data_IF_799821683683
#
_entry.id   IF_799821683683
#
_cell.length_a   1.000
_cell.length_b   1.000
_cell.length_c   1.000
_cell.angle_alpha   90.00
_cell.angle_beta   90.00
_cell.angle_gamma   90.00
#
_symmetry.space_group_name_H-M   'P 1'
#
loop_
_entity.id
_entity.type
_entity.pdbx_description
1 polymer ?
#
# COMPACT_ATOMS: atom_id res chain seq x y z
N UNK A 1 9.35 -19.74 -29.55
CA UNK A 1 9.34 -18.04 -28.85
C UNK A 1 8.48 -18.00 -27.81
N UNK A 2 7.06 -18.50 -28.35
CA UNK A 2 6.53 -18.27 -27.01
C UNK A 2 6.05 -19.45 -25.76
N UNK A 3 6.34 -20.29 -26.11
CA UNK A 3 6.35 -21.47 -25.21
C UNK A 3 7.36 -21.58 -23.87
N UNK A 4 8.13 -21.14 -23.58
CA UNK A 4 8.95 -20.35 -22.46
C UNK A 4 7.96 -19.63 -21.71
N UNK A 5 6.86 -19.19 -22.19
CA UNK A 5 6.14 -18.61 -21.20
C UNK A 5 5.38 -19.52 -20.15
N UNK A 6 4.99 -20.70 -20.80
CA UNK A 6 3.99 -21.71 -19.99
C UNK A 6 4.73 -22.53 -19.41
N UNK A 7 6.26 -22.44 -19.38
CA UNK A 7 7.27 -23.46 -19.19
C UNK A 7 7.56 -23.08 -17.71
N UNK A 8 7.31 -23.44 -16.58
CA UNK A 8 7.67 -23.46 -15.30
C UNK A 8 9.45 -24.24 -14.82
N UNK A 9 10.17 -23.64 -14.89
CA UNK A 9 11.45 -23.17 -14.27
C UNK A 9 12.03 -23.59 -12.52
N UNK A 10 10.65 -23.86 -12.03
CA UNK A 10 10.88 -23.90 -10.71
C UNK A 10 10.74 -25.22 -10.20
N UNK A 11 11.34 -26.36 -10.98
CA UNK A 11 11.34 -27.33 -10.57
C UNK A 11 11.90 -27.01 -8.87
N UNK A 12 11.93 -28.03 -7.85
CA UNK A 12 12.47 -27.38 -6.84
C UNK A 12 11.84 -26.83 -5.60
N UNK A 13 11.12 -26.06 -5.92
CA UNK A 13 10.27 -25.03 -4.95
C UNK A 13 10.32 -25.49 -3.48
N UNK A 14 9.29 -26.33 -3.27
CA UNK A 14 8.89 -27.43 -2.17
C UNK A 14 9.59 -28.84 -3.00
N UNK A 15 9.66 -29.66 -1.18
CA UNK A 15 10.31 -30.90 -1.34
C UNK A 15 9.31 -32.09 -1.32
N UNK A 16 8.89 -31.65 -3.02
CA UNK A 16 8.04 -32.12 -3.60
C UNK A 16 8.43 -32.73 -4.55
N UNK A 17 7.83 -33.89 -5.59
CA UNK A 17 7.76 -34.76 -6.71
C UNK A 17 7.70 -32.98 -7.95
N UNK A 18 8.94 -33.24 -8.78
CA UNK A 18 8.28 -31.99 -9.50
C UNK A 18 7.15 -31.27 -10.56
N UNK A 19 6.18 -32.92 -10.55
CA UNK A 19 5.18 -32.75 -11.21
C UNK A 19 4.24 -32.36 -10.40
N UNK A 20 4.45 -32.22 -9.04
CA UNK A 20 3.44 -31.33 -7.64
C UNK A 20 3.61 -29.96 -7.85
N UNK A 21 5.11 -29.71 -7.84
CA UNK A 21 5.41 -28.50 -7.93
C UNK A 21 5.18 -27.57 -9.10
N UNK A 22 5.11 -28.27 -10.50
CA UNK A 22 4.29 -27.57 -11.68
C UNK A 22 2.82 -27.48 -11.23
N UNK A 23 2.46 -28.57 -10.83
CA UNK A 23 1.07 -28.24 -10.45
C UNK A 23 0.54 -27.06 -9.87
N UNK A 24 1.34 -26.94 -8.43
CA UNK A 24 0.90 -25.90 -7.35
C UNK A 24 1.40 -24.67 -8.51
N UNK A 25 2.14 -24.62 -8.42
CA UNK A 25 2.82 -23.25 -10.02
C UNK A 25 1.39 -22.44 -10.56
N UNK A 26 0.76 -23.83 -11.44
CA UNK A 26 0.07 -22.92 -12.29
C UNK A 26 -1.38 -22.49 -11.58
N UNK A 27 -1.92 -23.44 -10.86
CA UNK A 27 -2.63 -23.11 -9.94
C UNK A 27 -2.60 -22.24 -8.97
N UNK A 28 -1.39 -21.43 -8.66
CA UNK A 28 -0.95 -20.34 -7.97
C UNK A 28 -1.34 -19.50 -8.74
N UNK A 29 -1.07 -19.13 -10.28
CA UNK A 29 -0.92 -18.27 -11.23
C UNK A 29 -2.46 -18.53 -11.69
N UNK A 30 -3.08 -19.32 -11.49
CA UNK A 30 -4.95 -19.35 -12.07
C UNK A 30 -5.60 -18.52 -10.86
N UNK A 31 -5.27 -19.11 -9.54
CA UNK A 31 -5.64 -18.12 -8.26
C UNK A 31 -5.29 -17.05 -8.70
N UNK A 32 -3.76 -16.18 -8.83
CA UNK A 32 -3.65 -14.78 -8.39
C UNK A 32 -4.40 -14.05 -9.52
N UNK A 33 -4.12 -15.16 -11.07
CA UNK A 33 -5.19 -14.52 -12.39
C UNK A 33 -6.47 -14.31 -12.12
N UNK A 34 -7.27 -14.97 -11.84
CA UNK A 34 -9.09 -15.00 -11.24
C UNK A 34 -9.11 -13.37 -9.98
N UNK A 35 -8.02 -13.76 -9.04
CA UNK A 35 -7.64 -12.30 -8.19
C UNK A 35 -7.72 -10.99 -8.66
N UNK A 36 -6.52 -11.07 -9.46
CA UNK A 36 -6.18 -9.65 -10.63
C UNK A 36 -7.78 -9.27 -11.19
N UNK A 37 -7.93 -10.41 -12.12
CA UNK A 37 -9.05 -9.97 -13.24
C UNK A 37 -10.46 -9.59 -12.35
N UNK A 38 -10.94 -9.99 -11.24
CA UNK A 38 -12.19 -9.65 -10.32
C UNK A 38 -11.74 -7.95 -9.62
N UNK A 39 -10.42 -7.82 -9.75
CA UNK A 39 -9.94 -6.67 -8.64
C UNK A 39 -9.63 -5.27 -9.71
N UNK A 40 -9.19 -5.89 -11.01
CA UNK A 40 -8.97 -5.02 -11.89
C UNK A 40 -9.41 -4.84 -13.23
N UNK A 41 -9.86 -6.29 -13.55
CA UNK A 41 -11.04 -6.57 -15.22
C UNK A 41 -10.02 -7.28 -16.22
N UNK A 42 -10.62 -8.17 -16.73
CA UNK A 42 -9.73 -9.34 -17.72
C UNK A 42 -9.03 -8.11 -18.75
N UNK A 43 -9.51 -7.12 -19.07
CA UNK A 43 -9.19 -5.88 -20.24
C UNK A 43 -7.42 -5.91 -20.73
N UNK A 44 -7.69 -4.80 -18.77
CA UNK A 44 -6.32 -4.35 -18.22
C UNK A 44 -5.41 -5.05 -18.05
N UNK A 45 -6.03 -6.55 -17.29
CA UNK A 45 -5.08 -7.64 -16.82
C UNK A 45 -4.34 -8.22 -18.56
N UNK A 46 -5.17 -8.07 -19.55
CA UNK A 46 -5.04 -8.95 -20.92
C UNK A 46 -4.01 -8.19 -21.19
N UNK A 47 -3.89 -6.74 -21.24
CA UNK A 47 -2.74 -5.70 -21.92
C UNK A 47 -1.74 -5.95 -21.30
N UNK A 48 -1.79 -5.92 -20.22
CA UNK A 48 -0.83 -5.78 -19.15
C UNK A 48 0.29 -6.77 -19.31
N UNK A 49 -0.32 -8.27 -19.34
CA UNK A 49 0.02 -9.35 -19.72
C UNK A 49 0.76 -9.65 -21.17
N UNK A 50 -0.01 -8.83 -21.85
CA UNK A 50 0.28 -8.90 -23.58
C UNK A 50 2.27 -7.55 -23.43
N UNK A 51 1.92 -7.02 -23.21
CA UNK A 51 3.28 -5.59 -22.90
C UNK A 51 4.24 -6.71 -22.01
N UNK A 52 3.84 -6.85 -20.62
CA UNK A 52 5.30 -7.99 -20.56
C UNK A 52 5.53 -9.04 -21.09
N UNK A 53 4.76 -9.78 -22.16
CA UNK A 53 5.15 -10.76 -22.96
C UNK A 53 5.46 -10.22 -24.22
N UNK A 54 5.75 -9.53 -24.64
CA UNK A 54 6.28 -8.51 -25.85
C UNK A 54 8.01 -7.70 -25.37
N UNK A 55 7.36 -6.77 -23.88
CA UNK A 55 8.56 -6.34 -23.69
C UNK A 55 9.77 -7.85 -23.00
N UNK A 56 9.79 -8.63 -22.28
CA UNK A 56 10.62 -10.14 -22.48
C UNK A 56 11.08 -10.85 -23.67
N UNK A 57 10.29 -10.63 -24.40
CA UNK A 57 10.63 -11.42 -25.67
C UNK A 57 11.80 -10.43 -26.41
N UNK A 58 11.41 -9.13 -26.63
CA UNK A 58 12.59 -8.19 -27.03
C UNK A 58 13.45 -8.06 -26.19
N UNK A 59 13.49 -8.18 -25.36
CA UNK A 59 14.86 -7.84 -23.92
C UNK A 59 15.64 -9.58 -24.41
N UNK A 60 14.79 -10.92 -24.41
CA UNK A 60 15.40 -11.66 -24.77
C UNK A 60 16.11 -11.62 -26.25
N UNK A 61 15.51 -11.09 -27.36
CA UNK A 61 16.10 -11.32 -28.52
C UNK A 61 17.53 -10.25 -28.26
N UNK A 62 17.49 -9.33 -27.32
CA UNK A 62 18.73 -8.24 -27.87
C UNK A 62 19.99 -8.83 -26.49
N UNK A 63 19.42 -8.84 -25.56
CA UNK A 63 20.38 -9.91 -24.22
C UNK A 63 20.79 -11.00 -24.56
N UNK A 64 20.19 -12.24 -25.29
CA UNK A 64 20.53 -13.13 -25.69
C UNK A 64 20.43 -14.40 -24.39
N UNK A 65 19.57 -14.06 -23.52
CA UNK A 65 19.39 -14.81 -22.33
C UNK A 65 18.21 -15.74 -22.36
N UNK A 66 18.07 -16.75 -22.27
CA UNK A 66 16.51 -17.87 -21.88
C UNK A 66 16.18 -17.32 -20.61
N UNK A 67 15.43 -16.28 -21.10
CA UNK A 67 14.64 -15.56 -20.13
C UNK A 67 13.18 -16.49 -19.71
N UNK A 68 13.60 -16.78 -18.56
CA UNK A 68 12.50 -17.45 -17.60
C UNK A 68 10.95 -16.84 -17.72
N UNK A 69 10.14 -17.60 -17.56
CA UNK A 69 8.67 -16.87 -17.18
C UNK A 69 8.80 -16.43 -15.81
N UNK A 70 9.81 -16.36 -14.82
CA UNK A 70 9.97 -15.85 -13.71
C UNK A 70 10.19 -14.23 -13.92
N UNK A 71 10.36 -13.40 -14.95
CA UNK A 71 9.98 -12.05 -14.72
C UNK A 71 8.83 -11.43 -15.42
N UNK A 72 7.80 -12.45 -15.98
CA UNK A 72 6.83 -11.95 -16.51
C UNK A 72 6.14 -12.67 -14.58
N UNK A 73 6.33 -13.81 -14.08
CA UNK A 73 4.99 -13.98 -12.94
C UNK A 73 5.55 -12.82 -11.86
N UNK A 74 7.03 -12.62 -11.65
CA UNK A 74 7.16 -11.41 -10.23
C UNK A 74 6.59 -10.18 -11.01
N UNK A 75 6.57 -9.71 -11.98
CA UNK A 75 5.64 -8.59 -12.26
C UNK A 75 4.24 -8.64 -11.98
N UNK A 76 3.78 -9.97 -12.34
CA UNK A 76 2.23 -10.28 -12.33
C UNK A 76 2.00 -10.30 -10.78
N UNK A 77 2.84 -10.88 -10.00
CA UNK A 77 3.35 -10.99 -8.31
C UNK A 77 2.61 -9.87 -7.52
N UNK A 78 3.68 -8.80 -8.47
CA UNK A 78 3.45 -7.69 -7.58
C UNK A 78 2.37 -6.83 -8.13
N UNK A 79 2.10 -7.29 -9.02
CA UNK A 79 0.74 -6.37 -9.73
C UNK A 79 -0.48 -7.14 -8.26
N UNK A 80 -0.59 -8.24 -8.23
CA UNK A 80 -1.64 -8.76 -7.45
C UNK A 80 -1.31 -8.56 -6.12
N UNK A 81 0.04 -8.04 -5.61
CA UNK A 81 0.41 -7.38 -4.32
C UNK A 81 -0.23 -6.28 -3.60
N UNK A 82 -0.29 -5.38 -4.75
CA UNK A 82 -0.67 -4.50 -5.12
C UNK A 82 -2.81 -4.21 -4.34
N UNK A 83 -3.19 -5.57 -5.41
CA UNK A 83 -4.05 -5.08 -4.47
C UNK A 83 -5.03 -5.84 -3.34
N UNK A 84 -3.87 -7.05 -3.19
CA UNK A 84 -4.49 -7.53 -1.80
C UNK A 84 -3.12 -7.74 -0.77
N UNK A 85 -2.64 -6.44 -0.13
CA UNK A 85 -1.43 -6.47 0.44
C UNK A 85 -1.57 -7.39 1.75
N UNK A 86 -2.53 -7.31 2.06
CA UNK A 86 -3.33 -7.78 3.57
C UNK A 86 -4.21 -9.60 3.92
N UNK A 87 -3.87 -9.90 2.47
CA UNK A 87 -4.32 -11.29 2.10
C UNK A 87 -2.76 -12.03 2.88
N UNK A 88 -3.36 -13.26 3.71
CA UNK A 88 -2.61 -14.01 4.12
C UNK A 88 -2.47 -15.35 3.64
N UNK A 89 -1.51 -15.38 3.17
CA UNK A 89 -0.86 -16.94 2.65
C UNK A 89 -0.22 -18.37 3.61
N UNK A 90 -0.89 -18.77 3.23
CA UNK A 90 -0.27 -19.92 4.76
C UNK A 90 1.25 -20.94 3.55
N UNK A 91 2.35 -20.50 4.50
CA UNK A 91 3.31 -21.37 3.68
C UNK A 91 3.29 -22.26 4.97
N UNK A 92 3.51 -23.66 4.02
CA UNK A 92 3.32 -25.25 4.68
C UNK A 92 2.50 -25.23 5.43
N UNK A 93 0.90 -24.97 5.50
CA UNK A 93 0.02 -24.78 6.31
C UNK A 93 0.73 -24.40 7.45
N UNK A 94 1.91 -23.73 8.01
CA UNK A 94 2.09 -23.66 9.15
C UNK A 94 2.10 -21.90 9.48
N UNK A 95 2.68 -21.26 8.57
CA UNK A 95 3.41 -19.92 8.59
C UNK A 95 2.52 -19.07 7.78
N UNK A 96 1.65 -18.30 8.62
CA UNK A 96 0.84 -16.88 7.95
C UNK A 96 1.64 -15.58 7.49
N UNK A 97 1.84 -15.68 6.28
CA UNK A 97 2.31 -14.58 5.32
C UNK A 97 1.62 -13.50 4.85
N UNK A 98 1.36 -12.48 5.56
CA UNK A 98 1.23 -11.48 4.49
C UNK A 98 2.05 -11.84 3.28
N UNK A 99 0.96 -11.24 2.03
CA UNK A 99 1.31 -10.98 0.53
C UNK A 99 2.06 -9.78 0.63
N UNK A 100 2.31 -8.61 1.19
CA UNK A 100 3.20 -7.60 1.25
C UNK A 100 4.29 -7.83 1.54
N UNK A 101 4.38 -8.71 2.56
CA UNK A 101 5.80 -9.05 3.33
C UNK A 101 6.63 -10.04 2.66
N UNK A 102 5.95 -10.54 2.00
CA UNK A 102 6.38 -11.20 0.66
C UNK A 102 6.74 -10.71 -0.40
N UNK A 103 6.24 -9.43 -1.18
CA UNK A 103 6.45 -9.30 -1.71
C UNK A 103 7.68 -7.75 -1.83
N UNK A 104 7.71 -7.41 -0.44
CA UNK A 104 8.84 -6.62 -0.22
C UNK A 104 10.45 -7.22 -0.16
N UNK A 105 9.89 -8.70 0.52
CA UNK A 105 10.97 -9.94 0.52
C UNK A 105 11.52 -10.22 -0.74
N UNK A 106 10.84 -10.46 -1.86
CA UNK A 106 10.57 -10.54 -3.40
C UNK A 106 11.37 -9.30 -4.13
N UNK A 107 10.98 -7.96 -3.82
CA UNK A 107 11.51 -6.71 -4.44
C UNK A 107 12.96 -6.78 -3.45
N UNK A 108 13.01 -6.68 -2.56
CA UNK A 108 14.58 -6.87 -2.13
C UNK A 108 15.53 -8.10 -2.82
N UNK A 109 15.06 -9.00 -3.07
CA UNK A 109 15.95 -10.66 -3.53
C UNK A 109 16.21 -9.65 -5.22
N UNK A 110 15.08 -9.19 -5.97
CA UNK A 110 15.08 -9.03 -7.05
C UNK A 110 16.20 -7.60 -6.97
N UNK A 111 16.21 -6.72 -6.33
CA UNK A 111 16.81 -5.24 -6.24
C UNK A 111 18.62 -6.04 -6.03
N UNK A 112 18.53 -6.52 -5.28
CA UNK A 112 20.02 -7.41 -4.36
C UNK A 112 20.27 -7.72 -6.14
N UNK A 113 19.51 -8.97 -6.94
CA UNK A 113 20.32 -9.05 -7.82
C UNK A 113 20.10 -8.15 -9.02
N UNK A 114 19.67 -7.06 -9.47
CA UNK A 114 19.53 -6.42 -10.29
C UNK A 114 21.23 -5.51 -10.14
N UNK A 115 21.26 -5.68 -8.53
CA UNK A 115 23.27 -4.75 -8.23
C UNK A 115 24.37 -6.05 -8.75
N UNK A 116 23.78 -7.08 -8.21
CA UNK A 116 24.84 -7.97 -8.30
C UNK A 116 24.93 -9.20 -9.97
N UNK A 117 23.58 -8.91 -10.42
CA UNK A 117 23.79 -10.00 -11.83
C UNK A 117 24.12 -9.33 -12.57
N UNK A 118 24.33 -9.96 -13.98
CA UNK A 118 25.00 -9.78 -14.84
C UNK A 118 23.74 -8.66 -15.84
N UNK A 119 24.44 -8.27 -17.17
CA UNK A 119 24.10 -7.20 -17.63
C UNK A 119 22.52 -7.57 -18.58
N UNK A 120 22.43 -8.42 -18.83
CA UNK A 120 21.40 -9.34 -19.23
C UNK A 120 20.08 -9.50 -18.63
N UNK A 121 20.37 -9.52 -16.90
CA UNK A 121 19.22 -10.33 -15.88
C UNK A 121 19.06 -8.41 -15.49
N UNK A 122 19.87 -7.36 -15.62
CA UNK A 122 19.38 -6.36 -15.43
C UNK A 122 18.43 -5.69 -16.40
N UNK A 123 18.90 -5.91 -17.79
CA UNK A 123 17.47 -5.23 -18.55
C UNK A 123 16.36 -5.73 -18.95
N UNK A 124 16.40 -7.04 -18.22
CA UNK A 124 15.25 -8.00 -18.87
C UNK A 124 14.36 -7.67 -17.01
N UNK A 125 15.03 -7.61 -15.79
CA UNK A 125 14.34 -7.05 -14.69
C UNK A 125 13.85 -5.60 -15.15
N UNK A 126 14.91 -4.71 -15.43
CA UNK A 126 14.19 -3.24 -16.08
C UNK A 126 13.20 -3.44 -16.85
N UNK A 127 12.93 -4.08 -17.71
CA UNK A 127 11.67 -4.38 -18.61
C UNK A 127 10.82 -4.78 -18.00
N UNK A 128 10.45 -5.62 -17.46
CA UNK A 128 9.69 -6.48 -16.56
C UNK A 128 8.96 -6.01 -15.34
N UNK A 129 9.73 -4.98 -15.02
CA UNK A 129 9.70 -4.03 -13.84
C UNK A 129 8.75 -2.40 -14.48
N UNK A 130 9.12 -2.26 -15.81
CA UNK A 130 8.33 -1.18 -16.76
C UNK A 130 7.39 -1.89 -16.76
N UNK A 131 7.02 -2.18 -17.04
CA UNK A 131 5.11 -2.96 -17.75
C UNK A 131 4.27 -2.52 -16.19
N UNK A 132 4.95 -3.15 -15.44
CA UNK A 132 5.03 -3.02 -13.75
C UNK A 132 4.62 -1.40 -13.35
N UNK A 133 5.45 -0.64 -13.56
CA UNK A 133 5.60 0.63 -13.28
C UNK A 133 4.43 1.51 -14.06
N UNK A 134 4.65 1.18 -15.22
CA UNK A 134 3.66 1.65 -16.29
C UNK A 134 2.14 1.87 -15.89
N UNK A 135 1.88 0.94 -15.16
CA UNK A 135 -0.15 0.79 -15.25
C UNK A 135 0.38 0.93 -13.42
N UNK A 136 1.52 0.95 -12.25
CA UNK A 136 1.06 1.40 -11.18
C UNK A 136 1.57 2.07 -10.86
N UNK A 137 2.54 2.72 -11.42
CA UNK A 137 3.33 4.23 -11.24
C UNK A 137 2.48 5.25 -10.94
N UNK A 138 1.66 5.50 -11.52
CA UNK A 138 0.53 6.59 -11.76
C UNK A 138 -0.25 6.59 -10.51
N UNK A 139 -0.50 5.78 -9.47
CA UNK A 139 -1.50 5.55 -8.98
C UNK A 139 -0.67 5.19 -7.79
N UNK A 140 0.71 4.60 -7.59
CA UNK A 140 1.61 4.98 -6.16
C UNK A 140 1.82 6.55 -6.07
N UNK A 141 2.06 7.10 -7.08
CA UNK A 141 2.14 8.27 -7.02
C UNK A 141 0.86 9.46 -6.57
N UNK A 142 -0.13 8.83 -6.71
CA UNK A 142 -1.16 9.52 -6.44
C UNK A 142 -1.40 9.30 -4.70
N UNK A 143 -1.86 7.78 -4.61
CA UNK A 143 -1.42 7.89 -3.08
C UNK A 143 -0.27 8.42 -2.07
N UNK A 144 0.62 8.25 -2.39
CA UNK A 144 2.15 9.01 -1.43
C UNK A 144 1.61 10.11 -1.91
N UNK A 145 1.15 11.34 -2.65
CA UNK A 145 0.75 12.66 -2.62
C UNK A 145 -0.55 12.66 -1.41
N UNK A 146 -1.52 11.86 -1.72
CA UNK A 146 -2.71 12.11 -0.79
C UNK A 146 -2.22 11.88 0.52
N UNK A 147 -1.37 10.79 0.80
CA UNK A 147 -0.72 10.53 2.47
C UNK A 147 -0.28 11.96 2.63
N UNK A 148 0.46 12.83 1.99
CA UNK A 148 1.10 13.46 2.31
C UNK A 148 0.47 14.70 2.55
N UNK A 149 -1.15 14.81 1.84
CA UNK A 149 -1.88 15.98 1.87
C UNK A 149 -2.64 15.85 3.43
N UNK A 150 -2.85 14.50 3.09
CA UNK A 150 -3.59 14.16 4.43
C UNK A 150 -3.09 14.33 5.81
N UNK A 151 -1.44 13.77 6.32
CA UNK A 151 -0.48 14.54 7.07
C UNK A 151 -0.74 15.47 7.18
N UNK A 152 -0.29 16.79 6.33
CA UNK A 152 0.25 18.02 6.38
C UNK A 152 -1.38 18.61 6.63
N UNK A 153 -2.81 18.00 6.42
CA UNK A 153 -4.12 18.37 7.33
C UNK A 153 -4.09 18.81 8.34
N UNK A 154 -3.82 17.18 8.58
CA UNK A 154 -3.90 16.69 9.88
C UNK A 154 -3.25 17.46 10.70
N UNK A 155 -1.52 17.99 10.68
CA UNK A 155 -0.84 18.96 11.40
C UNK A 155 -1.21 19.99 11.30
N UNK A 156 -1.87 20.85 10.76
CA UNK A 156 -2.47 22.23 10.00
C UNK A 156 -4.18 22.16 11.50
N UNK A 157 -4.44 20.74 11.38
CA UNK A 157 -5.51 20.67 12.24
C UNK A 157 -5.11 21.25 13.76
N UNK A 158 -4.01 19.92 14.17
CA UNK A 158 -3.61 20.08 15.60
C UNK A 158 -2.95 21.53 15.88
N UNK A 159 -2.50 21.94 15.03
CA UNK A 159 -1.58 23.67 15.10
C UNK A 159 -2.88 24.20 15.45
N UNK A 160 -4.25 24.22 14.35
CA UNK A 160 -4.90 25.26 14.27
C UNK A 160 -5.74 25.12 16.30
N UNK A 161 -6.01 23.69 16.44
CA UNK A 161 -7.13 23.52 17.45
C UNK A 161 -6.11 23.67 18.82
N UNK A 162 -4.19 23.83 18.30
CA UNK A 162 -3.65 24.43 19.73
C UNK A 162 -3.25 26.16 20.33
N UNK A 163 -4.04 26.48 19.25
CA UNK A 163 -4.31 27.99 18.71
C UNK A 163 -5.03 28.70 18.63
N UNK A 164 -6.03 27.92 19.02
CA UNK A 164 -8.08 28.27 19.12
C UNK A 164 -8.12 28.65 20.53
N UNK A 165 -8.20 30.42 20.51
CA UNK A 165 -9.14 31.25 21.74
C UNK A 165 -9.38 30.18 22.58
N UNK A 166 -10.01 30.13 23.46
CA UNK A 166 -10.56 29.21 24.31
C UNK A 166 -12.07 29.94 24.41
N UNK A 167 -13.21 29.23 23.67
CA UNK A 167 -14.57 29.29 23.59
C UNK A 167 -15.32 30.54 25.01
N UNK A 168 -15.00 29.80 26.35
CA UNK A 168 -15.71 29.95 27.87
C UNK A 168 -14.68 30.71 28.16
N UNK A 169 -15.02 31.76 29.21
CA UNK A 169 -14.09 32.77 29.66
C UNK A 169 -15.37 33.27 30.75
N UNK A 170 -14.95 33.09 32.40
CA UNK A 170 -15.61 33.65 33.04
C UNK A 170 -15.23 35.20 33.44
N UNK A 171 -16.01 36.23 33.46
CA UNK A 171 -16.36 37.17 33.16
C UNK A 171 -15.72 37.90 35.13
N UNK A 172 -15.73 36.92 35.83
CA UNK A 172 -15.51 37.62 37.35
C UNK A 172 -13.93 36.94 37.39
N UNK A 173 -13.48 35.99 37.60
CA UNK A 173 -12.38 35.24 37.93
C UNK A 173 -11.56 34.77 36.10
N UNK A 174 -12.02 35.02 35.19
CA UNK A 174 -11.14 34.97 34.05
C UNK A 174 -10.65 33.85 33.50
N UNK A 175 -10.99 32.74 34.28
CA UNK A 175 -11.01 31.33 34.21
C UNK A 175 -11.59 30.79 32.83
N UNK A 176 -10.46 30.09 32.34
CA UNK A 176 -10.84 29.42 30.64
C UNK A 176 -11.62 27.83 30.52
N UNK A 177 -12.07 27.03 29.46
CA UNK A 177 -11.97 25.81 29.88
C UNK A 177 -10.48 25.14 29.63
N UNK A 178 -9.48 26.27 28.68
CA UNK A 178 -8.39 25.76 28.53
C UNK A 178 -7.20 25.64 29.93
N UNK A 179 -7.72 26.86 31.23
CA UNK A 179 -7.47 26.61 32.24
C UNK A 179 -7.37 25.82 33.38
N UNK A 180 -8.83 25.76 33.22
CA UNK A 180 -9.31 24.12 33.95
C UNK A 180 -10.60 23.06 33.36
N UNK A 181 -9.77 22.20 32.65
CA UNK A 181 -11.19 21.04 31.51
C UNK A 181 -12.25 20.89 32.53
N UNK A 182 -12.57 21.04 33.85
CA UNK A 182 -13.51 20.21 34.59
C UNK A 182 -14.60 21.60 34.98
N UNK A 183 -13.99 22.60 34.92
CA UNK A 183 -15.10 23.93 35.33
C UNK A 183 -16.57 23.89 34.44
N UNK A 184 -17.66 23.79 34.56
CA UNK A 184 -18.55 24.10 33.79
C UNK A 184 -18.98 25.58 33.45
N UNK A 185 -19.64 26.10 32.56
CA UNK A 185 -19.36 27.68 31.93
C UNK A 185 -21.00 27.78 32.19
N UNK A 186 -21.56 28.93 32.45
CA UNK A 186 -23.13 29.05 32.18
C UNK A 186 -23.11 30.29 32.11
N UNK A 187 -24.67 30.59 31.00
CA UNK A 187 -24.54 31.94 30.59
C UNK A 187 -25.40 32.61 31.32
N UNK A 188 -25.38 33.59 32.50
CA UNK A 188 -26.29 34.51 33.41
C UNK A 188 -27.41 35.10 31.91
N UNK A 189 -28.41 36.07 32.82
CA UNK A 189 -29.54 36.85 32.21
C UNK A 189 -28.54 37.96 31.22
N UNK A 190 -27.90 38.66 32.07
CA UNK A 190 -27.20 39.97 30.97
C UNK A 190 -25.62 39.14 30.29
N UNK A 191 -25.90 37.60 29.56
CA UNK A 191 -25.38 37.71 28.42
C UNK A 191 -23.91 37.21 28.57
N UNK A 192 -23.50 37.33 30.03
CA UNK A 192 -22.25 37.03 30.30
C UNK A 192 -21.89 35.63 30.81
N UNK A 193 -20.59 35.15 31.03
CA UNK A 193 -20.11 33.57 31.29
C UNK A 193 -19.72 33.41 32.08
N UNK A 194 -20.72 32.78 33.13
CA UNK A 194 -19.45 32.56 34.70
C UNK A 194 -19.13 31.01 34.56
N UNK A 195 -18.34 30.57 35.07
CA UNK A 195 -17.95 29.49 36.19
C UNK A 195 -19.11 29.07 37.11
N UNK A 196 -19.80 27.89 37.76
CA UNK A 196 -20.84 27.14 38.05
C UNK A 196 -20.34 27.76 39.57
N UNK A 197 -18.81 28.02 40.22
CA UNK A 197 -18.70 28.67 41.53
C UNK A 197 -18.95 30.19 41.71
N UNK A 198 -19.17 30.53 40.67
CA UNK A 198 -19.36 32.28 40.06
C UNK A 198 -20.64 32.96 39.91
N UNK A 199 -21.33 31.51 39.45
CA UNK A 199 -22.95 31.58 38.89
C UNK A 199 -23.70 32.12 40.21
N UNK A 200 -23.31 32.61 41.47
CA UNK A 200 -23.85 32.63 42.49
C UNK A 200 -24.18 34.24 42.75
N UNK A 201 -23.03 34.86 41.96
CA UNK A 201 -22.68 36.18 42.14
C UNK A 201 -23.14 36.69 41.19
N UNK A 202 -23.32 36.28 39.81
CA UNK A 202 -24.23 36.81 38.82
C UNK A 202 -25.26 37.05 38.96
N UNK A 203 -26.35 36.51 39.79
CA UNK A 203 -27.63 36.37 40.45
C UNK A 203 -27.78 37.33 41.01
N UNK A 204 -26.66 37.91 41.83
CA UNK A 204 -26.28 39.14 43.14
C UNK A 204 -25.97 40.47 42.15
N UNK A 205 -25.74 40.27 41.19
CA UNK A 205 -25.37 41.56 40.63
C UNK A 205 -27.11 42.29 39.53
N UNK A 206 -27.64 41.30 38.91
CA UNK A 206 -29.06 41.71 38.34
C UNK A 206 -29.82 42.15 39.35
#
# INVERSE_FOLDING_TARGET
>A
LITYIFIPQMASMLPLPDWVNVAFYVLFLWWMGNGLESAWGAFKLTIFYLLGMIGTTVAAFFFGAAFSNFMLTTSLFFAFAQFYPDLVIYFAYILPLKVKWIAWFSAAILLMQVIVGSMQFRAAAICAMANYLIFFGPSIIRDARHRRDVTERRRRFEVREADAEALHRCAICGATEMTDPNLEFRVARNGEEYCVPHLGQAKAAT
#
